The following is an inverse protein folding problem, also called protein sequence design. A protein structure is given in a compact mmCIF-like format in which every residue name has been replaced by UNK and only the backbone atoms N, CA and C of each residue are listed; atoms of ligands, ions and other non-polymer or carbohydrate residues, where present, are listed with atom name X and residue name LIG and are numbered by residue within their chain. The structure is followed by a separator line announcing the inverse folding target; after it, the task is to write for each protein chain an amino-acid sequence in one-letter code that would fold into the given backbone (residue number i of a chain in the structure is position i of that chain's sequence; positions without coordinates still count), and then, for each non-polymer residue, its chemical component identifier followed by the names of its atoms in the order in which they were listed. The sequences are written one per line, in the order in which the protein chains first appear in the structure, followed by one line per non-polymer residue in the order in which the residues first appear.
data_IF_979318050997
#
_entry.id   IF_979318050997
#
_cell.length_a   1.000
_cell.length_b   1.000
_cell.length_c   1.000
_cell.angle_alpha   90.00
_cell.angle_beta   90.00
_cell.angle_gamma   90.00
#
_symmetry.space_group_name_H-M   'P 1'
#
loop_
_entity.id
_entity.type
_entity.pdbx_description
1 polymer ?
#
# COMPACT_ATOMS: atom_id res chain seq x y z
N UNK A 1 -8.51 -2.29 -15.91
CA UNK A 1 -9.21 -2.36 -14.65
C UNK A 1 -10.23 -3.41 -14.67
N UNK A 2 -10.57 -3.56 -15.97
CA UNK A 2 -11.59 -5.06 -15.95
C UNK A 2 -10.81 -6.18 -15.25
N UNK A 3 -9.12 -6.05 -16.07
CA UNK A 3 -8.64 -7.25 -15.67
C UNK A 3 -7.64 -7.48 -13.77
N UNK A 4 -8.01 -6.13 -13.13
CA UNK A 4 -7.53 -6.33 -12.15
C UNK A 4 -8.35 -6.46 -11.30
N UNK A 5 -9.83 -6.67 -11.46
CA UNK A 5 -11.21 -6.96 -11.10
C UNK A 5 -11.18 -8.40 -10.05
N UNK A 6 -10.52 -9.46 -10.84
CA UNK A 6 -10.54 -10.71 -10.04
C UNK A 6 -9.37 -10.82 -8.72
N UNK A 7 -8.35 -9.79 -8.90
CA UNK A 7 -7.27 -9.93 -7.69
C UNK A 7 -7.85 -9.08 -6.52
N UNK A 8 -8.25 -7.64 -6.96
CA UNK A 8 -9.29 -6.95 -5.81
C UNK A 8 -10.31 -7.55 -5.16
N UNK A 9 -11.11 -8.29 -5.76
CA UNK A 9 -12.21 -9.34 -5.05
C UNK A 9 -11.28 -10.84 -4.56
N UNK A 10 -10.10 -10.95 -5.37
CA UNK A 10 -9.43 -12.22 -4.16
C UNK A 10 -9.19 -11.11 -2.71
N UNK A 11 -8.66 -10.03 -2.91
CA UNK A 11 -8.28 -9.33 -1.67
C UNK A 11 -9.13 -8.97 -0.69
N UNK A 12 -10.01 -8.74 -1.13
CA UNK A 12 -11.35 -8.29 -0.33
C UNK A 12 -11.99 -9.41 0.35
N UNK A 13 -12.23 -10.53 -0.44
CA UNK A 13 -12.40 -11.99 0.16
C UNK A 13 -11.34 -12.19 1.35
N UNK A 14 -9.77 -11.95 1.38
CA UNK A 14 -8.95 -11.87 2.85
C UNK A 14 -9.80 -11.10 3.64
N UNK A 15 -9.85 -9.78 3.39
CA UNK A 15 -10.09 -8.57 4.43
C UNK A 15 -11.59 -9.31 4.24
N UNK A 16 -12.44 -9.77 4.59
CA UNK A 16 -13.94 -10.05 4.96
C UNK A 16 -13.37 -11.13 6.34
N UNK A 17 -12.56 -12.16 5.29
CA UNK A 17 -12.52 -13.73 6.22
C UNK A 17 -11.83 -13.36 7.77
N UNK A 18 -10.66 -12.14 7.86
CA UNK A 18 -9.80 -11.96 8.57
C UNK A 18 -11.08 -10.56 9.67
N UNK A 19 -11.89 -9.98 9.38
CA UNK A 19 -13.13 -9.36 10.04
C UNK A 19 -14.01 -10.38 10.79
N UNK A 20 -14.42 -11.09 9.82
CA UNK A 20 -14.89 -12.52 10.63
C UNK A 20 -14.09 -13.05 11.85
N UNK A 21 -12.96 -13.68 11.27
CA UNK A 21 -12.39 -14.39 12.81
C UNK A 21 -11.85 -12.92 14.13
N UNK A 22 -12.17 -11.86 13.60
CA UNK A 22 -11.89 -10.89 14.85
C UNK A 22 -13.01 -10.90 15.25
N UNK A 23 -14.30 -10.95 14.55
CA UNK A 23 -15.52 -10.63 15.02
C UNK A 23 -15.95 -11.96 16.55
N UNK A 24 -15.13 -12.93 15.59
CA UNK A 24 -15.97 -14.73 16.25
C UNK A 24 -14.78 -14.59 17.51
N UNK A 25 -13.55 -13.54 17.80
CA UNK A 25 -12.97 -13.92 18.88
C UNK A 25 -13.29 -12.97 19.41
N UNK A 26 -14.61 -12.08 19.63
CA UNK A 26 -14.98 -10.83 20.21
C UNK A 26 -13.93 -10.05 20.66
N UNK A 27 -13.12 -9.68 19.98
CA UNK A 27 -11.69 -8.85 19.92
C UNK A 27 -12.17 -7.28 19.28
N UNK A 28 -11.79 -6.28 20.08
CA UNK A 28 -11.76 -4.79 19.44
C UNK A 28 -10.55 -5.32 18.56
N UNK A 29 -11.43 -4.52 17.45
CA UNK A 29 -9.82 -4.37 16.33
C UNK A 29 -10.19 -2.90 15.89
N UNK A 30 -8.92 -2.15 15.70
CA UNK A 30 -8.54 -0.85 14.34
C UNK A 30 -9.00 -1.55 13.25
N UNK A 31 -10.04 -0.89 12.62
CA UNK A 31 -10.41 -1.31 10.76
C UNK A 31 -9.65 -0.42 9.77
N UNK A 32 -8.67 0.51 10.38
CA UNK A 32 -8.23 1.51 9.81
C UNK A 32 -6.76 0.66 9.67
N UNK A 33 -6.11 -0.09 10.29
CA UNK A 33 -5.13 -1.02 10.31
C UNK A 33 -5.35 -2.12 8.98
N UNK A 34 -6.61 -2.84 9.24
CA UNK A 34 -7.06 -3.74 8.05
C UNK A 34 -7.46 -2.92 6.74
N UNK A 35 -7.64 -1.84 6.37
CA UNK A 35 -7.80 -1.15 5.47
C UNK A 35 -6.18 -0.76 4.76
N UNK A 36 -5.34 -0.57 5.50
CA UNK A 36 -3.88 -0.52 5.48
C UNK A 36 -3.60 -1.57 4.36
N UNK A 37 -3.37 -2.80 5.30
CA UNK A 37 -3.32 -3.68 4.81
C UNK A 37 -4.07 -4.59 3.36
N UNK A 38 -5.12 -3.92 3.22
CA UNK A 38 -6.15 -4.09 1.74
C UNK A 38 -5.63 -3.42 0.78
N UNK A 39 -5.39 -2.66 1.02
CA UNK A 39 -5.10 -1.01 0.31
C UNK A 39 -3.70 -1.62 -0.52
N UNK A 40 -2.49 -1.99 0.46
CA UNK A 40 -1.14 -2.67 -0.21
C UNK A 40 -1.28 -3.51 -0.48
N UNK A 41 -2.12 -4.75 -0.45
CA UNK A 41 -1.77 -5.69 -1.14
C UNK A 41 -2.75 -5.73 -2.41
N UNK A 42 -3.81 -4.66 -2.64
CA UNK A 42 -4.39 -4.57 -3.99
C UNK A 42 -3.30 -3.83 -5.21
N UNK A 43 -2.85 -2.89 -4.54
CA UNK A 43 -1.29 -1.98 -5.08
C UNK A 43 -0.14 -2.92 -5.01
N UNK A 44 0.28 -3.63 -4.42
CA UNK A 44 1.16 -4.86 -4.54
C UNK A 44 1.24 -5.92 -5.75
N UNK A 45 -0.02 -6.61 -5.81
CA UNK A 45 -0.97 -7.50 -6.78
C UNK A 45 -0.93 -6.64 -8.19
N UNK A 46 -1.83 -5.62 -8.16
CA UNK A 46 -1.96 -4.85 -9.69
C UNK A 46 -1.03 -4.27 -9.70
N UNK A 47 -0.41 -3.10 -9.55
CA UNK A 47 0.40 -2.54 -9.85
C UNK A 47 1.92 -2.81 -9.95
N UNK A 48 1.98 -3.69 -9.14
CA UNK A 48 3.90 -4.05 -8.83
C UNK A 48 3.41 -5.81 -9.63
N UNK A 49 2.64 -6.12 -9.73
CA UNK A 49 2.41 -7.42 -9.75
C UNK A 49 3.22 -8.93 -8.91
N UNK A 50 3.52 -7.89 -7.53
CA UNK A 50 3.93 -9.22 -6.36
C UNK A 50 2.83 -9.55 -5.93
N UNK A 51 3.24 -10.69 -5.13
CA UNK A 51 2.63 -11.36 -4.15
C UNK A 51 3.09 -10.88 -2.90
N UNK A 52 1.93 -10.41 -2.03
CA UNK A 52 2.35 -9.91 -1.07
C UNK A 52 1.31 -10.00 0.13
N UNK A 53 1.84 -10.16 1.36
CA UNK A 53 0.72 -10.45 2.39
C UNK A 53 0.47 -9.41 3.30
N UNK A 54 0.66 -8.35 2.55
CA UNK A 54 0.12 -7.37 3.83
C UNK A 54 -0.82 -7.23 4.89
N UNK A 55 -1.99 -8.08 4.37
CA UNK A 55 -3.20 -8.22 5.63
C UNK A 55 -3.14 -8.91 6.62
N UNK A 56 -2.19 -9.93 6.23
CA UNK A 56 -1.89 -11.07 7.54
C UNK A 56 -0.58 -10.69 8.51
N UNK A 57 0.55 -9.76 7.53
CA UNK A 57 1.42 -9.48 7.89
C UNK A 57 2.30 -8.14 8.07
N UNK A 58 1.92 -7.51 9.45
CA UNK A 58 2.29 -5.95 9.66
C UNK A 58 3.41 -6.04 9.59
N UNK A 59 4.85 -6.82 9.38
CA UNK A 59 6.05 -6.66 8.54
C UNK A 59 6.25 -6.69 7.60
N UNK A 60 4.62 -6.81 6.61
CA UNK A 60 5.35 -6.86 5.22
C UNK A 60 6.32 -5.63 4.48
N UNK A 61 7.33 -5.96 4.06
CA UNK A 61 7.75 -4.95 3.05
C UNK A 61 7.53 -3.69 2.48
N UNK A 62 6.38 -4.24 1.71
CA UNK A 62 5.59 -3.26 0.78
C UNK A 62 4.58 -2.34 2.16
N UNK A 63 4.04 -3.09 3.05
CA UNK A 63 3.35 -1.98 4.12
C UNK A 63 4.59 -1.22 5.33
N UNK A 64 5.17 -2.18 5.15
CA UNK A 64 6.01 -0.82 6.33
C UNK A 64 6.68 0.30 5.12
N UNK A 65 7.48 -0.07 4.01
CA UNK A 65 7.78 1.13 3.45
C UNK A 65 6.52 2.41 3.10
N UNK A 66 5.54 1.73 2.69
CA UNK A 66 4.35 2.61 2.51
C UNK A 66 4.07 3.23 3.41
N UNK A 67 4.19 3.10 4.91
CA UNK A 67 3.51 3.86 6.07
C UNK A 67 4.61 4.71 5.99
N UNK A 68 6.44 4.32 5.70
CA UNK A 68 7.08 5.48 6.19
C UNK A 68 7.16 6.72 5.38
N UNK A 69 6.92 6.19 4.04
CA UNK A 69 6.51 6.97 3.07
C UNK A 69 5.60 8.06 3.45
N UNK A 70 4.33 7.53 3.63
CA UNK A 70 2.50 8.38 3.80
C UNK A 70 3.01 9.15 5.45
N UNK A 71 3.62 8.33 6.26
CA UNK A 71 3.42 9.19 7.43
C UNK A 71 3.67 10.84 7.28
N UNK A 72 4.54 11.32 6.47
CA UNK A 72 4.56 12.69 6.04
C UNK A 72 6.38 13.44 6.80
N UNK A 73 6.74 12.55 7.21
CA UNK A 73 8.18 12.48 8.40
C UNK A 73 9.00 12.52 6.84
N UNK A 74 8.87 12.24 5.34
CA UNK A 74 9.78 12.50 4.53
C UNK A 74 9.61 13.96 3.71
N UNK A 75 8.53 14.56 4.03
CA UNK A 75 7.71 15.63 3.79
C UNK A 75 8.38 16.93 4.10
N UNK A 76 8.80 16.63 5.63
CA UNK A 76 9.60 17.15 6.46
C UNK A 76 10.49 17.92 6.10
N UNK A 77 11.43 16.70 5.40
CA UNK A 77 12.71 17.25 5.22
C UNK A 77 12.85 18.40 3.72
N UNK A 78 12.72 19.33 3.69
CA UNK A 78 12.88 20.22 2.20
C UNK A 78 14.32 19.67 1.20
N UNK A 79 15.48 19.15 2.03
CA UNK A 79 16.38 18.89 1.09
C UNK A 79 15.32 17.32 -0.40
N UNK A 80 15.10 16.32 0.89
CA UNK A 80 14.38 15.55 -0.39
C UNK A 80 13.16 16.27 -0.92
N UNK A 81 12.47 17.00 -0.68
CA UNK A 81 11.30 17.90 -1.28
C UNK A 81 12.09 18.12 -3.13
N UNK A 82 12.92 19.07 -2.90
CA UNK A 82 13.87 19.88 -3.28
C UNK A 82 14.92 18.98 -4.34
N UNK A 83 15.04 17.79 -4.17
CA UNK A 83 15.68 16.27 -4.67
C UNK A 83 14.47 15.91 -5.16
N UNK A 84 13.77 15.65 -4.88
CA UNK A 84 12.53 14.90 -6.05
C UNK A 84 11.87 16.03 -6.92
N UNK A 85 11.77 17.43 -6.71
CA UNK A 85 11.25 18.01 -7.74
C UNK A 85 12.66 18.32 -8.81
N UNK A 86 13.69 18.63 -8.88
CA UNK A 86 15.31 18.57 -9.67
C UNK A 86 14.96 16.82 -10.90
N UNK A 87 14.86 15.92 -9.70
CA UNK A 87 14.67 14.36 -10.60
C UNK A 87 13.47 14.23 -11.40
N UNK A 88 12.47 14.64 -10.99
CA UNK A 88 11.12 14.93 -11.62
C UNK A 88 11.27 15.78 -13.14
N UNK A 89 11.94 16.80 -12.77
CA UNK A 89 12.30 17.77 -13.98
C UNK A 89 12.98 17.11 -14.97
N UNK A 90 14.14 16.87 -14.29
CA UNK A 90 14.98 16.45 -15.66
C UNK A 90 14.58 15.29 -16.34
N UNK A 91 13.88 14.03 -15.83
CA UNK A 91 13.07 12.63 -16.39
C UNK A 91 12.24 13.45 -17.29
N UNK A 92 11.06 14.53 -17.06
CA UNK A 92 10.53 14.77 -18.05
C UNK A 92 11.18 15.69 -19.28
N UNK A 93 12.47 16.45 -19.20
CA UNK A 93 13.47 17.10 -19.98
C UNK A 93 13.88 16.10 -20.93
N UNK A 94 14.36 14.61 -20.53
CA UNK A 94 14.74 13.85 -20.97
C UNK A 94 14.03 12.85 -21.80
N UNK A 95 13.05 12.44 -21.34
CA UNK A 95 11.48 11.61 -22.15
C UNK A 95 11.21 12.35 -23.16
N UNK A 96 10.74 13.70 -23.35
CA UNK A 96 10.39 14.13 -24.39
C UNK A 96 11.42 15.30 -25.64
N UNK A 97 12.51 14.01 -25.86
CA UNK A 97 13.30 14.55 -26.47
C UNK A 97 14.22 13.18 -26.95
#
# INVERSE_FOLDING_TARGET
MKQMAPIMNSAIDSLVNNVENKCAAGEEFDIYLMYQGLTMDVIGRTAFGIQTDAQNNPNDPLLRSSKILLSGDLRRNYLFVLASTYIFRNFFTVAYF
#
